data_IF_994908530384
#
_entry.id   IF_994908530384
#
_cell.length_a   1.000
_cell.length_b   1.000
_cell.length_c   1.000
_cell.angle_alpha   90.00
_cell.angle_beta   90.00
_cell.angle_gamma   90.00
#
_symmetry.space_group_name_H-M   'P 1'
#
loop_
_entity.id
_entity.type
_entity.pdbx_description
1 polymer ?
#
# COMPACT_ATOMS: atom_id res chain seq x y z
N UNK A 1 32.87 24.89 -7.23
CA UNK A 1 31.60 23.87 -7.05
C UNK A 1 30.85 23.95 -6.03
N UNK A 2 29.38 24.21 -6.26
CA UNK A 2 28.85 24.62 -5.08
C UNK A 2 28.21 22.95 -4.32
N UNK A 3 28.56 22.44 -2.86
CA UNK A 3 27.80 21.29 -2.56
C UNK A 3 26.46 21.73 -2.28
N UNK A 4 25.47 20.93 -3.54
CA UNK A 4 24.49 20.35 -2.94
C UNK A 4 24.21 19.85 -1.42
N UNK A 5 24.18 19.91 -0.29
CA UNK A 5 23.96 19.33 0.45
C UNK A 5 22.01 19.10 0.19
N UNK A 6 21.46 18.08 0.46
CA UNK A 6 20.25 17.72 -0.08
C UNK A 6 19.29 18.18 0.89
N UNK A 7 18.25 18.88 0.71
CA UNK A 7 17.66 19.20 1.84
C UNK A 7 16.98 18.21 2.99
N UNK A 8 17.16 17.99 4.30
CA UNK A 8 17.36 16.47 5.40
C UNK A 8 15.83 16.40 5.45
N UNK A 9 14.91 17.04 5.18
CA UNK A 9 13.27 17.29 5.55
C UNK A 9 12.62 16.18 4.44
N UNK A 10 12.87 14.99 4.73
CA UNK A 10 12.20 14.08 4.05
C UNK A 10 10.52 14.01 4.46
N UNK A 11 10.38 14.57 5.23
CA UNK A 11 8.56 14.53 5.78
C UNK A 11 8.12 16.06 4.82
N UNK A 12 8.66 16.94 4.74
CA UNK A 12 8.20 17.73 3.98
C UNK A 12 7.84 17.83 2.69
N UNK A 13 9.46 17.07 2.31
CA UNK A 13 9.38 16.55 0.42
C UNK A 13 8.31 15.99 0.55
N UNK A 14 7.61 14.24 1.11
CA UNK A 14 6.74 13.66 0.81
C UNK A 14 5.37 14.69 1.18
N UNK A 15 5.06 15.38 1.49
CA UNK A 15 3.98 16.01 1.57
C UNK A 15 3.63 16.77 0.82
N UNK A 16 4.75 17.83 0.16
CA UNK A 16 4.86 18.45 -0.72
C UNK A 16 4.54 17.74 -2.13
N UNK A 17 4.83 16.60 -2.39
CA UNK A 17 4.85 15.35 -3.18
C UNK A 17 3.55 15.16 -3.26
N UNK A 18 3.04 14.78 -2.02
CA UNK A 18 1.61 14.38 -1.85
C UNK A 18 0.42 15.28 -2.29
N UNK A 19 0.68 16.80 -2.07
CA UNK A 19 -0.28 18.06 -2.27
C UNK A 19 -0.08 18.12 -3.90
N UNK A 20 0.45 17.99 -4.31
CA UNK A 20 0.59 18.16 -5.53
C UNK A 20 0.42 16.89 -6.47
N UNK A 21 0.76 15.94 -6.08
CA UNK A 21 -0.35 14.49 -6.90
C UNK A 21 -1.55 14.70 -6.75
N UNK A 22 -2.39 15.13 -5.25
CA UNK A 22 -3.60 15.16 -4.82
C UNK A 22 -4.32 16.41 -5.64
N UNK A 23 -3.47 17.68 -5.91
CA UNK A 23 -3.92 18.24 -7.26
C UNK A 23 -3.90 17.88 -8.59
N UNK A 24 -3.14 16.86 -9.11
CA UNK A 24 -2.75 16.98 -10.00
C UNK A 24 -4.18 16.08 -10.14
N UNK A 25 -4.59 15.29 -9.60
CA UNK A 25 -4.85 13.75 -9.30
C UNK A 25 -6.75 14.79 -10.17
N UNK A 26 -7.27 15.30 -9.03
CA UNK A 26 -8.56 16.14 -9.20
C UNK A 26 -8.54 16.90 -10.20
N UNK A 27 -7.63 17.84 -10.84
CA UNK A 27 -7.33 18.35 -12.11
C UNK A 27 -7.70 17.39 -13.16
N UNK A 28 -7.07 16.45 -13.63
CA UNK A 28 -7.10 15.47 -14.53
C UNK A 28 -8.15 14.72 -14.13
N UNK A 29 -8.45 14.23 -13.22
CA UNK A 29 -10.39 13.58 -13.02
C UNK A 29 -11.40 14.74 -13.62
N UNK A 30 -11.30 15.73 -13.31
CA UNK A 30 -12.75 16.53 -13.49
C UNK A 30 -12.36 17.31 -15.04
N UNK A 31 -11.20 17.19 -15.36
CA UNK A 31 -11.16 17.03 -17.30
C UNK A 31 -10.98 15.79 -18.11
N UNK A 32 -11.13 14.89 -17.48
CA UNK A 32 -11.02 13.39 -17.81
C UNK A 32 -13.10 13.04 -17.79
N UNK A 33 -13.42 13.73 -16.81
CA UNK A 33 -14.59 13.36 -16.74
C UNK A 33 -15.90 14.39 -17.57
N UNK A 34 -14.93 15.50 -18.17
CA UNK A 34 -15.64 16.53 -18.55
C UNK A 34 -16.40 17.75 -17.71
N UNK A 35 -15.79 17.85 -16.24
CA UNK A 35 -16.90 18.51 -15.33
C UNK A 35 -16.56 20.16 -15.89
N UNK A 36 -17.84 20.73 -15.54
CA UNK A 36 -18.21 22.09 -16.76
C UNK A 36 -17.24 23.60 -16.06
N UNK A 37 -16.56 23.31 -14.69
CA UNK A 37 -15.57 23.47 -14.35
C UNK A 37 -14.44 23.29 -13.10
N UNK A 38 -13.49 22.99 -14.30
CA UNK A 38 -12.37 22.00 -13.65
C UNK A 38 -11.74 23.20 -12.44
N UNK A 39 -11.37 21.91 -11.59
CA UNK A 39 -10.27 23.23 -10.80
C UNK A 39 -8.84 23.73 -11.45
N UNK A 40 -8.43 24.14 -11.07
CA UNK A 40 -7.33 24.83 -11.45
C UNK A 40 -6.05 23.92 -11.56
N UNK A 41 -5.60 23.83 -12.80
CA UNK A 41 -3.95 22.79 -13.05
C UNK A 41 -3.47 23.51 -12.14
N UNK A 42 -2.34 22.50 -11.15
CA UNK A 42 -2.11 22.58 -10.52
C UNK A 42 -0.43 23.17 -11.02
N UNK A 43 0.51 24.21 -10.73
CA UNK A 43 1.28 25.08 -10.89
C UNK A 43 3.04 23.89 -10.59
N UNK A 44 3.72 23.20 -11.87
CA UNK A 44 4.58 22.72 -11.63
C UNK A 44 5.40 23.30 -10.53
N UNK A 45 6.01 22.32 -9.31
CA UNK A 45 7.03 22.84 -8.51
C UNK A 45 8.56 23.50 -8.94
N UNK A 46 9.15 24.09 -9.45
CA UNK A 46 10.15 25.11 -9.73
C UNK A 46 11.63 24.56 -9.63
N UNK A 47 11.39 23.86 -8.27
CA UNK A 47 12.68 23.38 -7.74
C UNK A 47 12.95 21.55 -8.07
N UNK A 48 11.70 21.38 -8.70
CA UNK A 48 11.73 19.37 -8.63
C UNK A 48 12.31 19.29 -9.72
N UNK A 49 12.95 18.33 -10.20
CA UNK A 49 13.48 17.59 -11.25
C UNK A 49 12.68 17.15 -12.60
N UNK A 50 12.65 17.30 -13.38
CA UNK A 50 11.85 16.67 -14.40
C UNK A 50 11.48 15.33 -14.21
N UNK A 51 12.52 14.65 -13.58
CA UNK A 51 12.35 12.92 -13.49
C UNK A 51 11.02 12.64 -12.42
N UNK A 52 10.87 13.74 -11.46
CA UNK A 52 9.79 13.46 -10.37
C UNK A 52 8.86 13.87 -10.69
N UNK A 53 8.86 15.16 -11.56
CA UNK A 53 6.99 15.15 -12.20
C UNK A 53 6.52 14.64 -13.28
N UNK A 54 7.94 14.09 -14.01
CA UNK A 54 7.39 12.60 -14.92
C UNK A 54 6.59 11.24 -13.97
N UNK A 55 7.04 11.37 -13.24
CA UNK A 55 6.67 10.07 -12.73
C UNK A 55 5.50 10.00 -11.90
N UNK A 56 5.53 11.59 -11.27
CA UNK A 56 4.07 12.14 -10.55
C UNK A 56 2.68 11.79 -11.09
N UNK A 57 3.38 12.80 -12.93
CA UNK A 57 2.32 12.78 -13.58
C UNK A 57 1.42 11.65 -14.74
N UNK A 58 2.46 10.48 -14.50
CA UNK A 58 2.16 9.03 -15.28
C UNK A 58 1.57 8.26 -14.04
N UNK A 59 2.21 8.33 -12.85
CA UNK A 59 1.42 7.65 -11.74
C UNK A 59 -0.35 8.49 -11.52
N UNK A 60 -0.06 9.37 -11.53
CA UNK A 60 -1.64 10.29 -11.80
C UNK A 60 -2.68 9.56 -12.69
N UNK A 61 -1.58 9.60 -13.90
CA UNK A 61 -2.81 8.96 -15.19
C UNK A 61 -3.35 7.66 -14.85
N UNK A 62 -2.40 6.88 -14.29
CA UNK A 62 -2.62 5.46 -13.81
C UNK A 62 -3.85 5.07 -13.01
N UNK A 63 -3.54 6.06 -11.83
CA UNK A 63 -4.42 6.23 -11.00
C UNK A 63 -6.16 6.44 -11.79
N UNK A 64 -5.78 7.63 -12.39
CA UNK A 64 -7.54 8.35 -13.01
C UNK A 64 -7.49 7.15 -14.13
N UNK A 65 -7.22 6.17 -14.82
CA UNK A 65 -7.25 4.86 -15.46
C UNK A 65 -7.82 3.88 -14.72
N UNK A 66 -7.51 3.55 -13.46
CA UNK A 66 -7.90 2.61 -12.25
C UNK A 66 -9.39 2.74 -11.42
N UNK A 67 -9.28 4.66 -11.19
CA UNK A 67 -10.77 4.52 -10.84
C UNK A 67 -11.61 4.78 -11.64
N UNK A 68 -11.59 4.87 -13.20
CA UNK A 68 -12.73 5.56 -14.09
C UNK A 68 -13.15 3.78 -14.55
N UNK A 69 -11.96 2.98 -14.29
CA UNK A 69 -12.48 1.38 -14.40
C UNK A 69 -12.72 0.31 -13.31
N UNK A 70 -13.46 0.93 -12.85
CA UNK A 70 -14.33 0.50 -11.75
C UNK A 70 -15.12 -1.22 -11.91
N UNK A 71 -15.10 -1.95 -10.74
CA UNK A 71 -15.72 -3.09 -10.50
C UNK A 71 -16.53 -3.28 -9.69
N UNK A 72 -17.89 -3.17 -9.18
CA UNK A 72 -18.53 -3.45 -8.36
C UNK A 72 -18.64 -5.03 -8.09
N UNK A 73 -18.20 -4.96 -6.38
CA UNK A 73 -18.76 -6.50 -6.33
C UNK A 73 -20.80 -6.81 -5.30
N UNK A 74 -20.79 -7.99 -5.67
CA UNK A 74 -22.57 -8.10 -5.39
C UNK A 74 -22.85 -7.88 -3.80
N UNK A 75 -21.56 -7.57 -2.98
CA UNK A 75 -21.83 -7.71 -1.77
C UNK A 75 -21.45 -6.34 -0.86
N UNK A 76 -22.02 -5.94 0.54
CA UNK A 76 -22.20 -5.12 1.26
C UNK A 76 -20.43 -5.41 1.71
N UNK A 77 -19.40 -4.36 1.78
CA UNK A 77 -18.08 -4.15 2.29
C UNK A 77 -17.63 -4.77 3.75
N UNK A 78 -19.14 -3.36 4.21
CA UNK A 78 -18.91 -2.78 5.44
C UNK A 78 -19.70 -4.10 6.66
N UNK A 79 -20.74 -4.80 6.15
CA UNK A 79 -21.55 -5.58 6.63
C UNK A 79 -20.50 -7.57 6.84
N UNK A 80 -19.44 -7.27 5.30
CA UNK A 80 -18.92 -8.50 5.66
C UNK A 80 -17.91 -8.54 6.02
N UNK A 81 -17.66 -7.42 6.31
CA UNK A 81 -16.31 -6.85 7.67
C UNK A 81 -17.13 -7.13 8.98
N UNK A 82 -17.85 -6.69 9.49
CA UNK A 82 -18.69 -6.72 10.66
C UNK A 82 -19.08 -8.71 10.75
N UNK A 83 -19.31 -9.02 10.17
CA UNK A 83 -20.07 -10.51 10.23
C UNK A 83 -18.31 -11.77 10.16
N UNK A 84 -17.34 -11.47 9.68
CA UNK A 84 -16.52 -12.45 9.88
C UNK A 84 -15.94 -12.03 11.56
N UNK A 85 -16.20 -13.28 12.21
CA UNK A 85 -15.37 -13.21 14.09
C UNK A 85 -13.81 -13.18 13.80
N UNK A 86 -13.44 -12.26 14.17
CA UNK A 86 -12.00 -12.04 13.66
C UNK A 86 -11.42 -12.74 15.30
N UNK A 87 -11.29 -13.68 15.30
CA UNK A 87 -10.00 -14.21 16.10
C UNK A 87 -8.54 -14.44 15.46
N UNK A 88 -7.72 -14.32 16.84
CA UNK A 88 -6.20 -14.28 16.48
C UNK A 88 -6.04 -15.97 16.15
N UNK A 89 -6.59 -16.68 16.64
CA UNK A 89 -6.87 -17.79 16.67
C UNK A 89 -7.34 -18.80 15.26
N UNK A 90 -7.35 -18.03 14.69
CA UNK A 90 -8.56 -18.53 13.19
C UNK A 90 -8.52 -17.81 12.00
N UNK A 91 -8.24 -16.68 12.10
CA UNK A 91 -9.07 -15.91 10.58
C UNK A 91 -7.39 -15.84 9.72
N UNK A 92 -7.35 -15.92 8.36
CA UNK A 92 -6.33 -16.30 7.66
C UNK A 92 -5.58 -17.33 7.47
N UNK A 93 -5.47 -18.29 8.26
CA UNK A 93 -5.05 -19.87 8.40
C UNK A 93 -5.62 -20.58 8.77
N UNK A 94 -7.18 -20.55 9.23
CA UNK A 94 -7.94 -21.46 9.29
C UNK A 94 -8.66 -21.79 7.91
N UNK A 95 -8.44 -22.66 7.24
CA UNK A 95 -8.93 -23.00 5.93
C UNK A 95 -10.67 -23.12 5.61
N UNK A 96 -11.27 -24.03 6.91
CA UNK A 96 -12.24 -24.13 6.81
C UNK A 96 -13.18 -23.09 7.28
N UNK A 97 -12.57 -22.06 7.99
CA UNK A 97 -13.18 -20.57 8.33
C UNK A 97 -13.31 -20.06 7.59
N UNK A 98 -11.90 -19.99 6.34
CA UNK A 98 -12.33 -19.40 4.84
C UNK A 98 -13.16 -19.34 4.03
N UNK A 99 -13.50 -20.44 3.68
CA UNK A 99 -14.27 -21.56 3.12
C UNK A 99 -15.91 -21.34 3.47
N UNK A 100 -16.15 -21.36 4.68
CA UNK A 100 -17.55 -20.92 5.20
C UNK A 100 -17.54 -19.31 4.82
N UNK A 101 -16.27 -18.72 5.25
CA UNK A 101 -16.82 -16.93 4.42
C UNK A 101 -16.66 -16.93 3.34
N UNK A 102 -16.19 -17.47 2.32
CA UNK A 102 -16.60 -17.47 1.31
C UNK A 102 -17.35 -18.01 0.35
N UNK A 103 -18.31 -19.05 1.48
CA UNK A 103 -19.77 -19.57 1.17
C UNK A 103 -20.87 -18.63 1.27
N UNK A 104 -20.77 -18.07 2.41
CA UNK A 104 -21.26 -16.92 2.60
C UNK A 104 -21.21 -15.46 1.85
N UNK A 105 -20.37 -14.73 1.70
CA UNK A 105 -19.28 -13.87 0.84
C UNK A 105 -19.21 -14.47 -0.33
N UNK A 106 -19.54 -14.68 -1.48
CA UNK A 106 -18.85 -15.23 -2.85
C UNK A 106 -18.35 -14.39 -3.59
N UNK A 107 -16.83 -14.84 -3.60
CA UNK A 107 -16.13 -14.04 -4.63
C UNK A 107 -16.84 -13.60 -6.01
N UNK A 108 -16.22 -12.47 -6.33
CA UNK A 108 -17.07 -11.44 -7.51
C UNK A 108 -17.02 -12.59 -8.66
N UNK A 109 -15.23 -13.77 -8.87
CA UNK A 109 -15.61 -14.48 -10.09
C UNK A 109 -14.89 -15.34 -9.67
N UNK A 110 -16.11 -16.73 -9.98
CA UNK A 110 -15.65 -18.28 -10.35
C UNK A 110 -15.65 -18.76 -11.76
N UNK A 111 -15.10 -19.08 -12.54
CA UNK A 111 -13.62 -19.27 -11.66
C UNK A 111 -12.91 -17.84 -11.63
N UNK A 112 -11.37 -17.85 -10.62
CA UNK A 112 -10.83 -16.90 -10.16
C UNK A 112 -10.25 -16.23 -12.12
N UNK A 113 -10.34 -15.07 -12.24
CA UNK A 113 -9.73 -14.26 -13.38
C UNK A 113 -8.95 -13.34 -13.02
N UNK A 114 -8.35 -13.32 -14.25
CA UNK A 114 -6.63 -13.07 -14.12
C UNK A 114 -6.68 -10.93 -14.52
N UNK A 115 -6.45 -10.28 -13.33
CA UNK A 115 -6.68 -8.98 -13.83
C UNK A 115 -4.78 -8.18 -13.85
N UNK A 116 -4.96 -7.61 -15.06
CA UNK A 116 -3.19 -7.45 -15.98
C UNK A 116 -3.69 -5.94 -15.88
N UNK A 117 -4.32 -4.95 -15.54
CA UNK A 117 -5.09 -3.74 -16.27
C UNK A 117 -5.39 -2.82 -14.54
N UNK A 118 -4.64 -1.51 -14.51
CA UNK A 118 -5.30 -0.42 -13.45
C UNK A 118 -6.65 -0.41 -13.36
N UNK A 119 -6.69 -1.24 -12.18
CA UNK A 119 -8.77 -1.32 -12.01
C UNK A 119 -9.05 -1.16 -10.46
N UNK A 120 -9.91 -0.41 -9.69
CA UNK A 120 -10.60 -0.98 -8.62
C UNK A 120 -11.74 -1.36 -8.24
N UNK A 121 -11.81 -1.99 -7.07
CA UNK A 121 -13.47 -2.82 -6.64
C UNK A 121 -13.63 -1.88 -5.54
N UNK A 122 -14.89 -2.09 -5.92
CA UNK A 122 -15.82 -1.52 -4.86
C UNK A 122 -16.80 -1.93 -4.50
N UNK A 123 -17.95 -2.08 -3.29
CA UNK A 123 -19.05 -2.48 -3.02
C UNK A 123 -20.37 -1.87 -3.81
N UNK A 124 -21.32 -2.19 -3.51
CA UNK A 124 -22.58 -1.39 -3.68
C UNK A 124 -22.90 0.13 -3.29
N UNK A 125 -22.68 0.18 -2.47
CA UNK A 125 -22.47 1.60 -1.55
C UNK A 125 -21.15 2.67 -2.25
N UNK A 126 -20.19 1.89 -3.18
CA UNK A 126 -19.41 2.99 -3.26
C UNK A 126 -18.08 3.52 -2.83
N UNK A 127 -18.14 1.72 -1.70
CA UNK A 127 -16.60 1.82 -0.68
C UNK A 127 -15.49 1.17 -1.31
N UNK A 128 -14.26 1.63 -1.24
CA UNK A 128 -13.50 1.05 -2.15
C UNK A 128 -12.84 -0.22 -1.18
N UNK A 129 -12.51 -0.96 -2.13
CA UNK A 129 -11.88 -2.19 -1.26
C UNK A 129 -10.80 -2.77 -2.01
N UNK A 130 -10.32 -2.50 -2.89
CA UNK A 130 -9.02 -2.24 -3.45
C UNK A 130 -8.99 -1.49 -4.88
N UNK A 131 -7.59 -1.16 -4.96
CA UNK A 131 -6.36 -0.68 -6.33
C UNK A 131 -5.69 -1.56 -6.65
N UNK A 132 -5.71 -2.26 -8.13
CA UNK A 132 -4.75 -2.90 -8.42
C UNK A 132 -4.11 -1.87 -9.68
N UNK A 133 -2.90 -1.84 -9.30
CA UNK A 133 -2.00 -1.11 -10.42
C UNK A 133 -0.92 -1.88 -10.81
N UNK A 134 -0.77 -2.16 -11.82
CA UNK A 134 -0.26 -2.88 -12.57
C UNK A 134 1.24 -1.68 -13.37
N UNK A 135 2.42 -2.42 -12.71
CA UNK A 135 3.36 -1.51 -13.52
C UNK A 135 3.78 -0.29 -12.87
N UNK A 136 2.60 0.71 -12.36
CA UNK A 136 2.54 1.76 -11.21
C UNK A 136 4.08 2.69 -11.18
N UNK A 137 5.08 1.94 -10.97
CA UNK A 137 6.22 2.20 -10.31
C UNK A 137 7.11 2.35 -11.86
N UNK A 138 7.86 3.05 -12.28
CA UNK A 138 8.54 2.75 -13.25
C UNK A 138 10.00 2.55 -13.29
N UNK A 139 11.03 1.93 -14.09
CA UNK A 139 12.00 1.35 -13.71
C UNK A 139 13.02 1.96 -13.12
N UNK A 140 13.55 2.97 -13.43
CA UNK A 140 14.24 4.00 -12.74
C UNK A 140 14.04 4.20 -11.19
N UNK A 141 12.72 4.11 -10.42
CA UNK A 141 12.26 4.33 -9.24
C UNK A 141 12.27 2.74 -8.90
N UNK A 142 12.43 1.98 -9.42
CA UNK A 142 12.59 0.46 -8.94
C UNK A 142 13.78 0.02 -8.58
N UNK A 143 14.96 0.59 -9.79
CA UNK A 143 16.86 0.52 -9.33
C UNK A 143 16.49 1.64 -8.06
N UNK A 144 16.11 2.50 -7.87
CA UNK A 144 17.14 3.10 -6.47
C UNK A 144 15.89 2.68 -5.54
N UNK A 145 14.70 1.96 -5.77
CA UNK A 145 13.90 0.75 -4.64
C UNK A 145 15.02 -0.47 -4.37
N UNK A 146 15.61 -0.80 -5.61
CA UNK A 146 16.15 -2.33 -5.10
C UNK A 146 18.01 -1.69 -4.66
N UNK A 147 18.50 -0.82 -4.91
CA UNK A 147 19.71 0.27 -4.54
C UNK A 147 19.82 0.54 -2.75
N UNK A 148 18.81 1.05 -2.59
CA UNK A 148 18.26 0.87 -1.21
C UNK A 148 18.21 0.10 -0.27
N UNK A 149 17.29 -1.34 -0.95
CA UNK A 149 17.58 -2.34 -0.35
C UNK A 149 18.74 -3.45 -0.40
N UNK A 150 19.71 -3.02 -1.57
CA UNK A 150 20.86 -3.69 -1.07
C UNK A 150 21.59 -2.89 0.16
N UNK A 151 21.31 -1.98 0.43
CA UNK A 151 22.04 -1.07 1.60
C UNK A 151 21.03 -1.75 2.94
N UNK A 152 20.11 -2.47 2.95
CA UNK A 152 19.71 -2.99 4.17
C UNK A 152 20.33 -4.41 4.07
N UNK A 153 20.80 -4.77 3.28
CA UNK A 153 20.52 -6.61 2.95
C UNK A 153 21.63 -7.16 4.21
N UNK A 154 22.41 -6.67 4.65
CA UNK A 154 22.92 -6.95 6.27
C UNK A 154 22.17 -7.07 7.26
N UNK A 155 21.20 -6.51 7.11
CA UNK A 155 20.00 -6.14 8.00
C UNK A 155 19.03 -7.22 8.34
N UNK A 156 18.52 -7.61 7.22
CA UNK A 156 17.83 -8.57 6.81
C UNK A 156 17.98 -9.30 8.11
N UNK A 157 16.67 -10.16 8.33
CA UNK A 157 16.60 -11.01 9.19
C UNK A 157 16.44 -12.16 8.65
N UNK A 158 17.72 -13.13 8.63
CA UNK A 158 17.73 -14.56 8.13
C UNK A 158 17.60 -15.75 9.21
N UNK A 159 17.32 -15.32 10.60
CA UNK A 159 16.88 -16.30 11.62
C UNK A 159 15.75 -16.63 11.11
N UNK A 160 15.46 -17.86 10.52
CA UNK A 160 14.51 -18.71 10.40
C UNK A 160 14.34 -19.84 11.31
N UNK A 161 13.45 -20.07 11.96
CA UNK A 161 12.62 -20.66 13.00
C UNK A 161 12.51 -22.08 12.21
N UNK A 162 12.20 -23.36 12.69
CA UNK A 162 11.72 -24.20 12.13
C UNK A 162 10.09 -24.07 12.65
N UNK A 163 9.37 -24.86 12.17
CA UNK A 163 7.91 -24.94 12.26
C UNK A 163 7.72 -24.94 13.64
N UNK A 164 8.65 -25.75 14.13
CA UNK A 164 8.13 -25.99 15.82
C UNK A 164 8.59 -25.50 16.65
N UNK A 165 9.31 -24.36 16.34
CA UNK A 165 9.54 -22.80 17.38
C UNK A 165 9.03 -22.17 17.18
N UNK A 166 8.74 -21.67 15.71
CA UNK A 166 7.93 -20.04 16.21
C UNK A 166 6.63 -19.99 16.16
N UNK A 167 5.99 -21.00 15.21
CA UNK A 167 4.37 -20.60 14.60
C UNK A 167 3.89 -19.84 14.06
N UNK A 168 5.06 -19.32 13.14
CA UNK A 168 5.03 -18.28 12.65
C UNK A 168 5.68 -18.89 11.26
N UNK A 169 4.29 -19.09 9.65
CA UNK A 169 5.33 -18.77 7.99
C UNK A 169 6.07 -17.42 8.02
N UNK A 170 6.15 -16.11 8.70
CA UNK A 170 6.64 -14.94 8.95
C UNK A 170 8.38 -15.12 8.82
N UNK A 171 8.70 -16.18 9.48
CA UNK A 171 10.18 -16.20 9.68
C UNK A 171 10.11 -18.21 9.71
N UNK A 172 9.37 -18.88 9.09
CA UNK A 172 9.84 -19.97 9.05
C UNK A 172 10.53 -20.48 7.12
N UNK A 173 11.84 -20.95 7.31
CA UNK A 173 12.64 -21.10 6.34
C UNK A 173 11.88 -21.88 4.70
N UNK A 174 10.85 -22.87 5.43
CA UNK A 174 9.97 -23.51 4.05
C UNK A 174 9.75 -22.46 3.28
N UNK A 175 9.07 -21.16 3.93
CA UNK A 175 9.12 -20.09 2.94
C UNK A 175 9.77 -19.20 1.77
N UNK A 176 11.08 -19.22 2.09
CA UNK A 176 11.99 -18.27 1.82
C UNK A 176 13.18 -19.19 1.00
N UNK A 177 13.94 -18.27 -0.31
CA UNK A 177 14.00 -18.98 -1.62
C UNK A 177 15.35 -18.71 -0.85
N UNK A 178 16.62 -19.48 -1.39
CA UNK A 178 18.13 -19.34 -0.94
C UNK A 178 18.38 -17.69 -1.45
N UNK A 179 19.27 -16.98 -0.86
CA UNK A 179 20.32 -16.12 -1.63
C UNK A 179 20.47 -16.38 -2.83
N UNK A 180 20.54 -15.06 -3.86
CA UNK A 180 21.00 -14.42 -5.03
C UNK A 180 21.90 -13.39 -5.51
N UNK A 181 22.32 -13.73 -6.77
CA UNK A 181 23.36 -12.76 -6.50
C UNK A 181 22.56 -11.22 -7.05
N UNK A 182 20.94 -11.01 -7.01
CA UNK A 182 20.39 -9.91 -7.35
C UNK A 182 20.30 -9.33 -5.94
N UNK A 183 19.80 -10.23 -4.93
CA UNK A 183 19.56 -9.04 -3.51
C UNK A 183 19.29 -10.74 -2.49
N UNK A 184 19.97 -10.15 -1.23
CA UNK A 184 20.07 -11.18 -0.40
C UNK A 184 18.91 -11.08 0.26
N UNK A 185 17.91 -12.95 0.86
CA UNK A 185 17.05 -13.08 1.28
C UNK A 185 16.60 -13.04 2.49
N UNK A 186 15.35 -12.33 3.17
CA UNK A 186 15.14 -12.27 4.26
C UNK A 186 13.91 -11.33 4.53
N UNK A 187 13.93 -11.36 5.44
CA UNK A 187 12.84 -10.09 6.33
C UNK A 187 13.05 -8.83 7.05
N UNK A 188 13.32 -7.51 6.88
CA UNK A 188 13.21 -6.32 7.69
C UNK A 188 11.94 -5.54 7.85
N UNK A 189 11.37 -5.34 9.64
CA UNK A 189 10.74 -4.67 9.61
C UNK A 189 11.31 -3.18 10.39
N UNK A 190 11.04 -2.00 9.36
CA UNK A 190 11.89 -0.49 9.33
C UNK A 190 10.41 0.33 10.26
N UNK A 191 10.92 1.13 11.05
CA UNK A 191 9.62 2.08 11.40
C UNK A 191 10.69 3.40 11.87
N UNK A 192 10.40 4.07 12.07
CA UNK A 192 10.71 5.76 12.66
C UNK A 192 9.91 5.80 13.17
N UNK A 193 8.80 5.37 14.13
CA UNK A 193 8.28 5.52 15.67
C UNK A 193 7.35 4.38 15.41
N UNK A 194 7.36 3.44 16.63
CA UNK A 194 6.83 2.57 16.85
C UNK A 194 6.72 1.98 18.54
N UNK A 195 5.64 1.63 19.13
CA UNK A 195 5.53 0.86 20.19
C UNK A 195 6.38 -0.37 20.19
N UNK A 196 7.16 -1.01 20.92
CA UNK A 196 7.29 -2.58 20.68
C UNK A 196 6.41 -3.23 21.20
N UNK A 197 6.39 -4.51 20.57
CA UNK A 197 5.98 -5.36 21.66
C UNK A 197 5.63 -5.51 22.87
N UNK A 198 4.42 -5.84 23.74
CA UNK A 198 4.63 -5.39 24.98
C UNK A 198 4.85 -4.23 26.00
N UNK A 199 5.28 -3.55 25.20
CA UNK A 199 5.83 -2.20 25.47
C UNK A 199 4.72 -0.52 25.88
N UNK A 200 4.65 -0.15 26.78
CA UNK A 200 3.88 0.92 26.53
C UNK A 200 4.85 2.41 26.66
N UNK A 201 5.30 2.89 25.38
CA UNK A 201 5.84 3.81 25.44
C UNK A 201 7.37 4.55 26.26
N UNK A 202 8.53 5.04 25.70
CA UNK A 202 8.09 6.07 24.28
C UNK A 202 8.28 5.32 23.29
N UNK A 203 7.71 6.08 22.42
CA UNK A 203 7.84 5.16 21.11
C UNK A 203 9.66 5.22 20.48
N UNK A 204 10.18 3.58 19.97
CA UNK A 204 11.26 3.77 19.48
C UNK A 204 11.42 3.54 17.84
N UNK A 205 12.55 4.05 17.25
CA UNK A 205 13.57 4.16 15.92
C UNK A 205 14.19 2.65 15.86
N UNK A 206 13.47 1.91 14.69
CA UNK A 206 14.18 0.56 14.02
C UNK A 206 16.18 1.16 14.34
N UNK A 207 16.97 0.17 14.82
CA UNK A 207 18.11 0.24 15.03
C UNK A 207 18.74 0.59 14.03
N UNK A 208 18.41 0.23 12.53
CA UNK A 208 19.11 0.02 11.27
C UNK A 208 18.87 1.70 10.94
N UNK A 209 17.81 2.75 11.31
CA UNK A 209 17.50 4.34 10.06
C UNK A 209 18.45 5.00 11.59
N UNK A 210 18.64 4.72 12.65
CA UNK A 210 20.19 5.13 13.57
C UNK A 210 21.27 5.41 12.79
N UNK A 211 21.54 4.60 11.97
CA UNK A 211 22.78 4.09 11.65
C UNK A 211 22.88 5.20 9.77
N UNK A 212 24.23 5.57 9.59
CA UNK A 212 24.68 6.19 7.98
C UNK A 212 23.80 5.43 7.19
N UNK A 213 24.44 4.13 7.41
CA UNK A 213 23.60 2.76 6.28
C UNK A 213 21.93 3.24 6.27
N UNK A 214 21.46 3.67 7.24
CA UNK A 214 20.11 3.70 7.49
C UNK A 214 19.75 5.06 6.89
N UNK A 215 20.69 6.06 6.92
CA UNK A 215 20.09 7.31 6.40
C UNK A 215 20.19 7.23 4.99
N UNK A 216 21.67 7.10 4.59
CA UNK A 216 21.33 6.56 2.72
C UNK A 216 20.52 5.77 2.17
N UNK A 217 20.10 4.66 2.91
CA UNK A 217 18.93 3.98 2.31
C UNK A 217 17.64 5.37 2.21
N UNK A 218 17.18 5.84 3.05
CA UNK A 218 16.31 6.64 3.01
C UNK A 218 16.66 8.02 2.63
N UNK A 219 17.84 8.06 2.03
CA UNK A 219 18.19 9.16 0.86
C UNK A 219 18.30 9.27 -0.20
N UNK A 220 18.49 7.48 -0.54
CA UNK A 220 18.12 7.11 -2.49
C UNK A 220 16.89 6.41 -2.55
N UNK A 221 15.70 6.16 -1.49
CA UNK A 221 14.75 5.53 -1.37
C UNK A 221 13.51 6.79 -1.23
N UNK A 222 14.28 8.41 -1.06
CA UNK A 222 13.21 9.34 -0.78
C UNK A 222 12.14 9.72 -2.04
N UNK A 223 12.57 10.12 -3.09
CA UNK A 223 11.50 10.06 -4.20
C UNK A 223 10.13 9.16 -4.56
N UNK A 224 11.34 7.51 -4.34
CA UNK A 224 9.66 6.70 -4.57
C UNK A 224 9.14 6.64 -3.39
N UNK A 225 9.44 6.58 -2.15
CA UNK A 225 8.79 6.88 -1.03
C UNK A 225 7.98 8.00 -1.04
N UNK A 226 8.13 8.98 -1.42
CA UNK A 226 7.33 10.29 -1.57
C UNK A 226 6.42 10.57 -2.41
N UNK A 227 6.36 9.56 -3.53
CA UNK A 227 5.04 9.12 -4.22
C UNK A 227 4.52 8.37 -4.23
N UNK A 228 4.67 7.11 -3.11
CA UNK A 228 3.97 5.84 -2.80
C UNK A 228 3.11 6.90 -1.55
N UNK A 229 3.23 7.62 -0.92
CA UNK A 229 2.48 8.65 0.30
C UNK A 229 1.71 9.62 -0.55
N UNK A 230 2.16 10.01 -1.72
CA UNK A 230 0.81 10.62 -2.68
C UNK A 230 0.26 10.02 -3.80
N UNK A 231 0.11 8.62 -3.24
CA UNK A 231 -0.42 7.73 -3.62
C UNK A 231 -1.82 7.36 -2.98
N UNK A 232 -1.17 7.05 -1.82
CA UNK A 232 -2.34 7.60 -0.43
C UNK A 232 -3.12 8.32 -0.47
N UNK A 233 -2.21 9.61 -0.33
CA UNK A 233 -3.16 10.76 -0.88
C UNK A 233 -4.32 11.40 -1.50
N UNK A 234 -4.30 10.30 -2.99
CA UNK A 234 -5.57 10.13 -3.58
C UNK A 234 -5.85 8.54 -3.53
N UNK A 235 -5.81 7.70 -3.19
CA UNK A 235 -6.49 6.40 -2.81
C UNK A 235 -7.11 6.39 -1.63
N UNK A 236 -6.88 7.02 -0.26
CA UNK A 236 -7.25 7.17 0.70
C UNK A 236 -6.81 8.87 1.70
N UNK A 237 -7.42 9.61 0.92
CA UNK A 237 -6.81 10.96 1.14
C UNK A 237 -7.45 11.09 2.85
N UNK A 238 -8.49 10.29 3.49
CA UNK A 238 -8.43 10.54 5.30
C UNK A 238 -7.30 10.06 5.98
N UNK A 239 -6.81 8.39 5.23
CA UNK A 239 -5.78 8.04 5.82
C UNK A 239 -5.00 8.55 5.99
N UNK A 240 -4.75 9.28 4.85
CA UNK A 240 -3.56 9.96 4.34
C UNK A 240 -3.71 11.44 5.46
N UNK A 241 -4.30 11.83 5.82
CA UNK A 241 -4.53 12.67 6.67
C UNK A 241 -4.28 12.28 8.25
N UNK A 242 -4.63 11.31 8.21
CA UNK A 242 -4.73 10.60 9.54
C UNK A 242 -2.95 10.17 10.13
N UNK A 243 -2.68 9.71 9.01
CA UNK A 243 -0.99 9.40 8.66
C UNK A 243 -0.19 10.71 9.20
N UNK A 244 -0.71 11.70 8.57
CA UNK A 244 0.74 12.76 8.68
C UNK A 244 0.03 13.57 9.96
N UNK A 245 -1.02 13.18 10.23
CA UNK A 245 -1.42 14.32 11.55
C UNK A 245 -0.32 13.21 13.16
N UNK A 246 -0.61 11.77 12.83
CA UNK A 246 -0.19 10.69 13.65
C UNK A 246 1.48 11.04 13.44
N UNK A 247 2.31 11.47 12.58
CA UNK A 247 3.69 11.84 12.63
C UNK A 247 3.97 13.22 12.81
N UNK A 248 3.32 14.11 12.30
CA UNK A 248 3.45 15.75 13.41
C UNK A 248 3.44 15.45 14.82
N UNK A 249 2.52 15.07 15.23
CA UNK A 249 2.42 14.73 16.55
C UNK A 249 3.15 13.43 17.29
N UNK A 250 4.25 12.80 16.82
CA UNK A 250 5.34 12.23 17.37
C UNK A 250 6.48 13.09 17.05
N UNK A 251 6.55 14.15 15.85
CA UNK A 251 7.80 14.97 15.71
C UNK A 251 7.43 15.88 16.73
N UNK A 252 6.22 16.24 16.65
CA UNK A 252 6.21 17.34 18.15
C UNK A 252 6.40 17.05 19.63
N UNK A 253 6.47 15.70 20.08
CA UNK A 253 6.45 14.97 20.80
C UNK A 253 8.30 14.80 21.03
N UNK A 254 8.77 15.15 20.51
CA UNK A 254 10.18 15.20 20.12
C UNK A 254 10.95 13.75 19.91
N UNK A 255 10.33 12.35 20.62
CA UNK A 255 11.01 11.28 20.38
C UNK A 255 10.79 10.63 19.08
N UNK A 256 12.18 10.37 18.77
CA UNK A 256 12.35 9.65 17.50
C UNK A 256 12.53 10.76 16.80
N UNK A 257 12.25 12.36 16.50
CA UNK A 257 12.10 13.33 15.91
C UNK A 257 13.23 13.22 14.63
N UNK A 258 14.64 12.96 14.81
CA UNK A 258 15.58 12.76 13.88
C UNK A 258 15.42 12.12 12.52
N UNK A 259 14.46 10.54 13.02
CA UNK A 259 14.25 9.24 12.47
C UNK A 259 13.12 9.66 11.56
N UNK A 260 11.76 10.44 12.02
CA UNK A 260 10.79 11.03 11.76
C UNK A 260 10.88 12.10 10.37
N UNK A 261 12.01 12.86 11.01
CA UNK A 261 12.28 14.45 9.98
C UNK A 261 12.87 13.64 8.77
N UNK A 262 13.79 12.43 8.68
CA UNK A 262 14.55 11.75 7.07
C UNK A 262 13.68 11.04 7.05
N UNK A 263 12.45 10.06 7.23
CA UNK A 263 11.50 9.29 7.07
C UNK A 263 10.47 10.02 5.59
N UNK A 264 10.48 9.42 4.12
CA UNK A 264 10.28 10.17 3.56
C UNK A 264 9.19 9.65 2.92
N UNK A 265 8.19 9.17 4.01
CA UNK A 265 6.69 8.47 3.76
C UNK A 265 5.64 9.23 4.74
N UNK A 266 4.62 9.00 4.61
CA UNK A 266 3.18 9.25 5.69
C UNK A 266 3.16 7.61 6.40
N UNK A 267 3.64 6.62 5.89
CA UNK A 267 3.68 5.10 6.26
C UNK A 267 4.10 5.13 7.78
N UNK A 268 3.56 4.75 8.74
CA UNK A 268 4.32 4.37 9.80
C UNK A 268 5.28 3.77 10.02
N UNK A 269 5.19 2.29 9.10
CA UNK A 269 5.98 0.83 9.24
C UNK A 269 6.09 0.66 8.06
N UNK A 270 7.46 -0.20 7.35
CA UNK A 270 7.48 -1.05 5.95
C UNK A 270 8.07 -2.28 6.50
N UNK A 271 7.30 -3.27 5.80
CA UNK A 271 8.18 -4.30 6.02
C UNK A 271 8.62 -4.90 4.44
N UNK A 272 10.26 -4.51 4.39
CA UNK A 272 11.09 -5.23 3.00
C UNK A 272 11.35 -6.86 3.34
N UNK A 273 10.50 -7.51 2.52
CA UNK A 273 10.22 -9.02 2.46
C UNK A 273 11.06 -9.60 1.03
N UNK A 274 12.09 -9.70 1.25
CA UNK A 274 12.83 -10.62 -0.31
C UNK A 274 12.53 -12.03 -0.34
N UNK A 275 12.57 -12.54 -1.65
CA UNK A 275 12.67 -14.09 -2.11
C UNK A 275 11.70 -14.42 -0.90
N UNK A 276 10.69 -14.40 -0.25
CA UNK A 276 9.83 -15.17 0.57
C UNK A 276 8.44 -14.85 0.07
N UNK A 277 7.66 -16.44 -0.35
CA UNK A 277 6.28 -16.92 -0.28
C UNK A 277 5.38 -16.24 0.89
N UNK A 278 4.37 -15.65 0.30
CA UNK A 278 3.39 -15.24 1.38
C UNK A 278 2.21 -16.47 1.14
N UNK A 279 2.24 -17.39 2.08
CA UNK A 279 0.64 -18.07 2.20
C UNK A 279 -0.63 -17.27 2.39
N UNK A 280 -1.64 -17.82 1.88
CA UNK A 280 -2.71 -17.50 2.18
C UNK A 280 -3.02 -16.67 3.64
N UNK A 281 -3.00 -15.53 3.88
CA UNK A 281 -3.53 -15.01 4.91
C UNK A 281 -4.00 -13.93 5.33
N UNK A 282 -4.96 -13.47 6.31
CA UNK A 282 -4.55 -12.20 6.85
C UNK A 282 -3.99 -11.28 7.72
N UNK A 283 -4.14 -9.94 7.94
CA UNK A 283 -2.87 -9.13 8.49
C UNK A 283 -3.98 -8.56 9.80
N UNK A 284 -3.98 -9.18 10.86
CA UNK A 284 -4.72 -9.49 11.71
C UNK A 284 -4.82 -8.05 12.59
N UNK A 285 -3.74 -7.28 12.76
CA UNK A 285 -3.08 -6.67 13.80
C UNK A 285 -3.94 -5.05 12.86
N UNK A 286 -4.27 -5.14 12.39
CA UNK A 286 -4.46 -3.70 11.01
C UNK A 286 -6.17 -3.13 11.35
N UNK A 287 -6.44 -2.24 10.56
CA UNK A 287 -7.80 -1.86 10.75
C UNK A 287 -8.37 -2.05 9.54
N UNK A 288 -9.35 -3.18 9.20
CA UNK A 288 -10.67 -2.88 8.09
C UNK A 288 -10.95 -2.07 7.28
N UNK A 289 -11.05 -0.77 7.55
CA UNK A 289 -11.16 0.10 7.39
C UNK A 289 -9.59 1.08 6.27
N UNK A 290 -8.33 0.66 7.08
CA UNK A 290 -7.65 1.03 6.35
C UNK A 290 -6.91 0.44 4.79
N UNK A 291 -5.96 0.94 4.09
CA UNK A 291 -4.94 0.53 3.16
C UNK A 291 -3.40 0.12 3.52
N UNK A 292 -3.42 -0.81 3.25
CA UNK A 292 -1.45 -1.51 3.30
C UNK A 292 -1.40 -1.53 1.32
N UNK A 293 -0.09 -1.43 1.55
CA UNK A 293 0.34 -1.12 -0.06
C UNK A 293 1.07 -2.25 0.21
N UNK A 294 1.47 -3.01 -1.08
CA UNK A 294 2.16 -4.08 -1.67
C UNK A 294 2.60 -4.18 -3.04
N UNK A 295 4.11 -3.23 -2.56
CA UNK A 295 4.82 -2.84 -3.87
C UNK A 295 5.55 -4.31 -4.35
N UNK A 296 5.87 -4.89 -4.97
CA UNK A 296 6.52 -5.60 -5.92
C UNK A 296 7.53 -5.04 -6.56
N UNK A 297 8.62 -5.38 -6.92
CA UNK A 297 9.55 -5.16 -7.91
C UNK A 297 10.87 -6.49 -8.09
N UNK A 298 11.54 -6.28 -8.79
CA UNK A 298 12.78 -7.54 -8.90
C UNK A 298 12.87 -7.92 -10.68
N UNK A 299 14.03 -8.67 -10.97
CA UNK A 299 14.15 -8.96 -12.65
C UNK A 299 13.06 -10.21 -12.56
N UNK A 300 11.94 -10.27 -11.88
CA UNK A 300 11.04 -11.58 -12.15
C UNK A 300 9.71 -11.86 -13.40
N UNK A 301 9.19 -12.13 -14.35
CA UNK A 301 8.20 -11.88 -14.78
C UNK A 301 7.05 -11.60 -14.34
N UNK A 302 6.72 -12.26 -13.23
CA UNK A 302 5.07 -13.07 -12.70
C UNK A 302 5.74 -13.10 -11.17
N UNK A 303 4.84 -12.34 -10.46
CA UNK A 303 4.71 -12.87 -8.94
C UNK A 303 3.06 -12.99 -8.62
N UNK A 304 2.24 -14.11 -8.97
CA UNK A 304 1.05 -13.58 -8.71
C UNK A 304 0.81 -13.36 -7.21
N UNK A 305 0.13 -12.26 -7.50
CA UNK A 305 -1.13 -12.15 -5.78
C UNK A 305 -2.51 -12.23 -5.83
N UNK A 306 -3.17 -13.43 -5.33
CA UNK A 306 -4.21 -13.85 -4.88
C UNK A 306 -5.20 -13.32 -3.97
N UNK A 307 -6.64 -12.47 -4.71
CA UNK A 307 -7.05 -11.98 -3.61
C UNK A 307 -8.89 -12.64 -3.48
N UNK A 308 -8.50 -14.10 -2.71
CA UNK A 308 -9.64 -14.87 -2.70
C UNK A 308 -10.89 -14.44 -2.64
N UNK A 309 -11.41 -13.20 -1.59
CA UNK A 309 -12.47 -12.88 -1.91
C UNK A 309 -13.22 -12.19 -2.80
N UNK A 310 -12.19 -11.67 -3.58
CA UNK A 310 -12.76 -11.03 -4.88
C UNK A 310 -12.86 -12.40 -6.16
N UNK A 311 -12.14 -13.85 -5.80
CA UNK A 311 -11.63 -14.41 -6.81
C UNK A 311 -10.85 -13.50 -7.98
N UNK A 312 -9.82 -12.80 -8.10
CA UNK A 312 -9.23 -12.25 -8.68
C UNK A 312 -7.68 -12.44 -8.58
N UNK A 313 -6.82 -12.60 -9.43
CA UNK A 313 -5.21 -13.05 -9.48
C UNK A 313 -4.89 -12.00 -10.21
N UNK A 314 -3.88 -11.20 -9.95
CA UNK A 314 -2.99 -10.19 -10.15
C UNK A 314 -1.66 -10.88 -10.65
N UNK A 315 -1.76 -10.88 -12.18
CA UNK A 315 -0.36 -10.67 -12.49
C UNK A 315 0.97 -10.52 -11.91
N UNK A 316 1.02 -9.02 -11.14
CA UNK A 316 1.55 -8.66 -10.57
C UNK A 316 3.38 -8.34 -10.79
N UNK A 317 3.12 -7.98 -12.13
CA UNK A 317 4.67 -7.32 -13.22
C UNK A 317 5.71 -6.51 -12.07
N UNK A 318 6.96 -6.48 -11.98
CA UNK A 318 7.63 -5.37 -11.27
C UNK A 318 6.83 -4.13 -11.20
N UNK A 319 7.08 -2.95 -10.25
CA UNK A 319 6.63 -1.97 -10.01
C UNK A 319 4.85 -1.86 -9.85
N UNK A 320 4.69 -3.40 -9.98
CA UNK A 320 2.81 -2.90 -8.97
C UNK A 320 2.69 -2.52 -7.64
N UNK A 321 1.71 -2.05 -7.75
CA UNK A 321 1.44 -1.56 -6.18
C UNK A 321 -0.42 -2.49 -6.29
N UNK A 322 -0.56 -3.31 -5.28
CA UNK A 322 -1.94 -3.42 -4.98
C UNK A 322 -2.32 -3.04 -3.51
N UNK A 323 -3.45 -1.97 -3.31
CA UNK A 323 -4.10 -1.32 -2.28
C UNK A 323 -5.18 -2.02 -1.69
N UNK A 324 -4.83 -2.11 -0.19
CA UNK A 324 -6.09 -3.41 0.16
C UNK A 324 -5.51 -2.96 1.76
N UNK A 325 -7.31 -3.40 2.16
CA UNK A 325 -7.06 -3.57 3.94
C UNK A 325 -6.62 -5.15 3.88
N UNK A 326 -5.76 -5.85 4.41
CA UNK A 326 -4.87 -6.66 4.45
C UNK A 326 -5.68 -7.67 5.63
N UNK A 327 -6.25 -7.38 6.52
CA UNK A 327 -6.84 -7.91 7.24
C UNK A 327 -8.34 -8.55 6.54
N UNK A 328 -8.72 -7.34 5.47
CA UNK A 328 -10.16 -7.66 5.37
C UNK A 328 -10.14 -8.68 4.11
N UNK A 329 -9.13 -8.68 3.02
CA UNK A 329 -9.15 -9.50 2.00
C UNK A 329 -8.34 -10.84 2.42
N UNK A 330 -8.39 -12.10 1.96
CA UNK A 330 -7.63 -13.10 2.07
C UNK A 330 -6.64 -13.53 1.10
N UNK A 331 -5.50 -13.02 0.99
CA UNK A 331 -4.56 -13.16 0.26
C UNK A 331 -3.16 -13.95 0.63
N UNK A 332 -2.39 -14.54 -0.67
CA UNK A 332 -1.44 -14.89 -0.66
C UNK A 332 -0.32 -14.43 -2.26
N UNK A 333 0.26 -14.68 -1.93
CA UNK A 333 1.67 -14.26 -3.13
C UNK A 333 2.37 -15.74 -3.45
N UNK A 334 2.19 -16.53 -4.31
CA UNK A 334 3.55 -17.42 -4.53
C UNK A 334 4.89 -17.09 -4.34
N UNK A 335 5.11 -18.45 -4.33
CA UNK A 335 6.82 -18.43 -4.35
C UNK A 335 7.49 -17.71 -5.82
N UNK A 336 8.77 -16.74 -5.54
CA UNK A 336 9.01 -16.62 -6.60
C UNK A 336 10.57 -15.52 -6.64
N UNK A 337 11.51 -15.93 -6.80
CA UNK A 337 12.55 -14.88 -7.01
C UNK A 337 13.35 -15.12 -8.09
N UNK A 338 14.38 -13.92 -8.16
CA UNK A 338 14.89 -12.36 -7.07
C UNK A 338 13.12 -11.79 -7.31
N UNK A 339 13.02 -11.28 -5.63
CA UNK A 339 11.68 -10.40 -5.36
C UNK A 339 11.97 -9.69 -4.91
N UNK A 340 11.76 -8.47 -4.71
CA UNK A 340 11.09 -7.60 -3.62
C UNK A 340 9.98 -7.22 -3.42
N UNK A 341 9.54 -7.51 -2.28
CA UNK A 341 8.18 -7.00 -1.86
C UNK A 341 8.32 -5.82 -0.59
N UNK A 342 7.66 -4.56 -0.49
CA UNK A 342 7.67 -3.93 0.13
C UNK A 342 6.08 -3.67 0.76
N UNK A 343 6.03 -3.94 2.33
CA UNK A 343 4.44 -3.85 2.40
C UNK A 343 4.19 -2.34 3.35
N UNK A 344 3.77 -1.56 3.17
CA UNK A 344 4.21 0.10 3.64
C UNK A 344 2.62 -0.19 4.38
N UNK A 345 2.02 0.25 6.01
CA UNK A 345 1.73 0.09 6.49
C UNK A 345 1.18 0.87 7.83
N UNK A 346 -0.09 1.12 8.33
CA UNK A 346 -0.01 1.92 9.77
C UNK A 346 0.00 1.13 10.70
N UNK A 347 0.33 1.55 11.95
CA UNK A 347 0.49 0.63 12.93
C UNK A 347 -0.68 1.53 14.32
N UNK A 348 -1.82 0.94 14.23
CA UNK A 348 -3.08 1.17 14.69
C UNK A 348 -2.95 1.63 16.31
N UNK A 349 -2.09 1.12 16.73
CA UNK A 349 -1.51 1.26 18.46
C UNK A 349 -1.08 2.68 18.55
N UNK A 350 -0.30 3.52 17.44
CA UNK A 350 0.19 4.63 17.46
C UNK A 350 -0.74 5.77 17.10
N UNK A 351 -1.90 5.31 16.04
CA UNK A 351 -3.14 6.31 16.46
C UNK A 351 -3.95 6.56 17.77
N UNK A 352 -4.35 5.07 18.29
CA UNK A 352 -4.64 4.77 19.54
C UNK A 352 -4.13 6.08 20.51
N UNK A 353 -2.82 5.48 20.66
CA UNK A 353 -2.12 6.49 21.88
C UNK A 353 -2.01 8.02 21.92
N UNK A 354 -2.00 8.39 21.07
CA UNK A 354 -1.85 10.14 19.93
C UNK A 354 -3.70 10.32 20.36
N UNK A 355 -4.58 9.47 20.27
CA UNK A 355 -5.96 10.05 20.20
C UNK A 355 -6.71 10.60 19.62
N UNK A 356 -5.89 10.32 17.57
CA UNK A 356 -6.41 10.75 16.57
C UNK A 356 -7.47 10.01 16.05
N UNK A 357 -8.02 11.42 15.22
CA UNK A 357 -9.75 10.48 14.96
C UNK A 357 -8.99 9.29 13.93
N UNK A 358 -9.60 8.11 14.16
CA UNK A 358 -9.24 6.93 12.86
C UNK A 358 -10.07 7.67 11.68
N UNK A 359 -9.25 7.13 10.34
CA UNK A 359 -9.81 7.07 8.92
C UNK A 359 -11.13 6.06 8.96
N UNK A 360 -11.99 6.56 8.21
CA UNK A 360 -13.27 6.07 7.71
C UNK A 360 -13.03 5.09 6.58
N UNK A 361 -14.17 4.72 6.02
CA UNK A 361 -13.66 3.68 4.74
C UNK A 361 -13.79 4.55 3.60
N UNK A 362 -12.84 4.41 2.71
CA UNK A 362 -12.88 5.16 1.53
C UNK A 362 -13.74 4.81 0.53
N UNK A 363 -14.55 5.92 -0.18
CA UNK A 363 -15.65 5.84 -0.88
C UNK A 363 -15.34 6.88 -2.11
N UNK A 364 -15.92 6.20 -3.27
CA UNK A 364 -16.17 6.77 -4.37
C UNK A 364 -16.56 8.63 -4.24
N UNK A 365 -17.56 8.60 -3.21
CA UNK A 365 -18.23 9.45 -2.84
C UNK A 365 -17.25 10.97 -2.34
N UNK A 366 -15.72 10.88 -2.23
CA UNK A 366 -14.87 11.07 -2.10
C UNK A 366 -14.34 12.40 -3.29
N UNK A 367 -14.98 11.89 -4.02
CA UNK A 367 -14.62 12.37 -5.49
C UNK A 367 -15.31 12.50 -6.00
N UNK A 368 -16.80 12.66 -5.87
CA UNK A 368 -17.87 13.12 -6.46
C UNK A 368 -17.88 14.72 -6.81
N UNK A 369 -17.16 15.38 -6.36
CA UNK A 369 -17.46 16.96 -6.52
C UNK A 369 -16.07 16.77 -7.43
N UNK A 370 -15.68 16.45 -8.30
CA UNK A 370 -14.38 16.26 -9.11
C UNK A 370 -15.02 15.33 -10.74
N UNK A 371 -16.59 14.98 -10.26
CA UNK A 371 -16.57 14.04 -11.72
C UNK A 371 -18.17 15.00 -12.07
N UNK A 372 -17.80 15.15 -12.86
CA UNK A 372 -18.84 15.65 -14.10
C UNK A 372 -20.56 14.75 -14.31
N UNK A 373 -21.05 15.98 -14.24
CA UNK A 373 -22.58 15.31 -14.27
C UNK A 373 -23.12 14.02 -15.54
N UNK A 374 -22.28 14.21 -16.23
CA UNK A 374 -22.89 12.79 -17.39
C UNK A 374 -22.19 11.86 -16.44
N UNK A 375 -21.06 11.61 -15.64
CA UNK A 375 -21.19 10.28 -15.39
C UNK A 375 -22.27 9.84 -13.66
N UNK A 376 -22.81 10.61 -13.11
CA UNK A 376 -23.20 10.54 -12.03
C UNK A 376 -24.50 9.76 -12.39
N UNK A 377 -24.77 9.61 -13.76
CA UNK A 377 -26.03 8.58 -14.55
C UNK A 377 -26.09 6.99 -14.48
N UNK A 378 -23.95 7.10 -14.89
CA UNK A 378 -23.81 5.38 -14.65
C UNK A 378 -24.21 4.55 -13.84
N UNK A 379 -24.73 5.02 -12.56
CA UNK A 379 -24.98 4.23 -11.07
C UNK A 379 -25.68 3.41 -11.33
N UNK A 380 -26.84 3.24 -12.58
CA UNK A 380 -27.58 2.73 -12.99
C UNK A 380 -27.99 1.37 -13.87
N UNK A 381 -27.20 0.91 -14.53
CA UNK A 381 -26.76 -0.08 -15.30
C UNK A 381 -25.57 -1.18 -14.98
N UNK A 382 -26.31 -2.01 -13.90
CA UNK A 382 -25.55 -3.16 -14.01
C UNK A 382 -25.92 -3.52 -15.22
N UNK A 383 -24.48 -4.56 -16.28
CA UNK A 383 -24.30 -5.01 -16.89
C UNK A 383 -25.91 -6.46 -16.72
N UNK A 384 -26.82 -6.44 -17.50
CA UNK A 384 -27.64 -7.33 -17.61
C UNK A 384 -27.10 -9.11 -18.07
N UNK A 385 -25.67 -9.36 -18.53
CA UNK A 385 -25.24 -10.17 -19.27
C UNK A 385 -24.39 -10.91 -18.47
N UNK A 386 -24.36 -11.01 -17.43
CA UNK A 386 -23.52 -12.08 -16.54
C UNK A 386 -24.53 -12.59 -15.25
N UNK A 387 -25.24 -13.66 -15.48
CA UNK A 387 -26.25 -14.19 -15.20
C UNK A 387 -26.08 -14.88 -13.56
N UNK A 388 -26.81 -14.37 -12.76
CA UNK A 388 -26.65 -14.81 -11.37
C UNK A 388 -26.62 -16.42 -11.30
N UNK A 389 -25.90 -17.09 -10.69
CA UNK A 389 -25.98 -18.30 -10.13
C UNK A 389 -26.78 -18.27 -9.26
N UNK A 390 -27.82 -19.43 -9.66
CA UNK A 390 -29.12 -19.85 -8.94
C UNK A 390 -28.30 -20.45 -8.11
#
# INVERSE_FOLDING_TARGET
MSTYVPDINGDQHSSDVAAFMQALFKYELAVTTLHPSPPQEPECPSRWGRELLDVCTNVVRILIIAFTNITYISWDFAEYCRDCKWSSLGCGGNIQQEEEILRRWPPQYSPTVQVDEPRVFADPSGRIITWILPSIIPPHYQDKLHQAVCILGPSLTKKFHRPEESGSWRTDSAYFEPDNNYISTGLANLSAAWYMAGHKSPPHTTPFLQRPEGHTFLSVARDPFAVVSGILAITHPQQYKMAKEMKDSMIASGDCKEALGRWPMVFTAISVITNRESPFHRDLHESWKWFDFLLSFGPYRHAPLYLANLGVRVNNPPGTICIFGGRALWHGVRRVSPRVTLALYMRKNIQKELGIQSALWMTQHEYNSYIGSKRHNIRRRMPKDMTPLA
#
